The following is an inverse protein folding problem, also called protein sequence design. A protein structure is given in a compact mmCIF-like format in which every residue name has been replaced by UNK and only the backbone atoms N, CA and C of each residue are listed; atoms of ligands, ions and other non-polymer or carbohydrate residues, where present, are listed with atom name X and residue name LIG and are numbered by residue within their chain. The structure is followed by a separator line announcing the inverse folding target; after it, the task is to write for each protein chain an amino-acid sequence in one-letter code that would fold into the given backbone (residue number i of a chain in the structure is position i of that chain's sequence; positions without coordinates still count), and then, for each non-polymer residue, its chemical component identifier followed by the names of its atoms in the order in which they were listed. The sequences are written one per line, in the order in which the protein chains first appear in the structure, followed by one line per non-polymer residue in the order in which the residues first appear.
data_IF_544681316183
#
_entry.id   IF_544681316183
#
_cell.length_a   1.000
_cell.length_b   1.000
_cell.length_c   1.000
_cell.angle_alpha   90.00
_cell.angle_beta   90.00
_cell.angle_gamma   90.00
#
_symmetry.space_group_name_H-M   'P 1'
#
loop_
_entity.id
_entity.type
_entity.pdbx_description
1 polymer ?
#
# COMPACT_ATOMS: atom_id res chain seq x y z
N UNK A 1 1.85 -1.18 11.64
CA UNK A 1 0.82 -2.24 11.67
C UNK A 1 -0.28 -1.12 12.01
N UNK A 2 -1.43 -1.51 11.73
CA UNK A 2 -2.34 -1.01 12.47
C UNK A 2 -2.91 -1.79 13.42
N UNK A 3 -3.75 -1.47 14.38
CA UNK A 3 -4.42 -2.15 15.20
C UNK A 3 -5.46 -3.45 15.23
N UNK A 4 -6.35 -3.92 13.81
CA UNK A 4 -7.05 -4.96 13.39
C UNK A 4 -6.15 -5.38 12.33
N UNK A 5 -4.68 -5.44 12.31
CA UNK A 5 -3.79 -6.04 11.53
C UNK A 5 -3.70 -7.16 12.06
N UNK A 6 -4.59 -9.01 11.54
CA UNK A 6 -3.99 -10.05 12.04
C UNK A 6 -2.27 -10.39 11.91
N UNK A 7 -1.05 -10.21 10.51
CA UNK A 7 -0.58 -10.39 10.01
C UNK A 7 1.04 -9.28 10.81
N UNK A 8 2.16 -10.00 11.23
CA UNK A 8 3.30 -9.41 11.79
C UNK A 8 3.22 -7.47 12.00
N UNK A 9 3.10 -7.94 10.61
CA UNK A 9 3.43 -6.44 10.32
C UNK A 9 3.05 -5.92 8.84
N UNK A 10 2.67 -4.76 8.30
CA UNK A 10 2.35 -4.19 7.05
C UNK A 10 2.91 -2.97 6.90
N UNK A 11 4.20 -2.32 7.43
CA UNK A 11 5.02 -1.43 7.50
C UNK A 11 6.00 -1.84 7.82
N UNK A 12 7.64 -1.57 7.45
CA UNK A 12 8.66 -1.57 7.86
C UNK A 12 9.15 -0.35 8.12
N UNK A 13 9.96 0.21 9.01
CA UNK A 13 10.75 1.74 8.72
C UNK A 13 12.38 1.43 8.40
N UNK A 14 13.14 1.81 7.88
CA UNK A 14 14.48 1.36 7.56
C UNK A 14 15.06 2.83 7.77
N UNK A 15 16.35 2.74 8.47
CA UNK A 15 16.92 3.92 8.16
C UNK A 15 17.81 4.05 6.83
N UNK A 16 17.59 5.26 6.48
CA UNK A 16 18.09 5.37 5.09
C UNK A 16 18.50 6.70 4.56
N UNK A 17 19.65 6.76 3.62
CA UNK A 17 20.27 8.45 3.37
C UNK A 17 18.51 9.59 3.31
N UNK A 18 17.73 8.73 2.17
CA UNK A 18 16.70 9.51 1.68
C UNK A 18 15.17 9.02 2.35
N UNK A 19 14.23 9.52 2.29
CA UNK A 19 13.02 9.27 2.18
C UNK A 19 12.46 8.68 1.05
N UNK A 20 11.28 7.37 0.57
CA UNK A 20 10.99 6.86 -0.54
C UNK A 20 10.66 5.34 0.23
N UNK A 21 10.66 4.55 -0.90
CA UNK A 21 10.09 3.07 -0.53
C UNK A 21 10.84 2.60 -1.49
N UNK A 22 11.25 0.89 -0.48
CA UNK A 22 12.07 0.28 -1.05
C UNK A 22 11.89 -1.41 -2.06
N UNK A 23 10.27 -1.45 -1.60
CA UNK A 23 9.31 -2.33 -2.42
C UNK A 23 7.86 -2.42 -1.55
N UNK A 24 6.69 -2.58 -2.31
CA UNK A 24 5.81 -2.80 -1.74
C UNK A 24 5.33 -4.15 -2.02
N UNK A 25 4.88 -4.82 -1.21
CA UNK A 25 4.48 -6.48 -1.49
C UNK A 25 3.18 -6.51 -1.24
N UNK A 26 2.77 -7.81 -1.86
CA UNK A 26 1.22 -8.22 -2.11
C UNK A 26 1.34 -9.57 -1.12
N UNK A 27 0.65 -10.14 -0.61
CA UNK A 27 0.07 -11.53 0.26
C UNK A 27 -0.89 -12.42 -1.03
N UNK A 28 -0.28 -13.50 -1.79
CA UNK A 28 -0.93 -14.35 -2.09
C UNK A 28 -1.94 -14.94 -1.49
N UNK A 29 -2.78 -15.68 -1.68
CA UNK A 29 -3.83 -16.76 -1.27
C UNK A 29 -3.18 -17.89 -0.74
N UNK A 30 -2.00 -18.07 -1.84
CA UNK A 30 -1.18 -19.68 -1.85
C UNK A 30 0.20 -19.58 -2.53
N UNK A 31 1.11 -20.43 -2.09
CA UNK A 31 2.29 -20.88 -2.78
C UNK A 31 2.31 -20.87 -4.23
N UNK A 32 0.93 -22.04 -4.39
CA UNK A 32 0.85 -22.06 -5.98
C UNK A 32 0.65 -20.80 -6.77
N UNK A 33 -0.20 -19.68 -6.43
CA UNK A 33 -0.44 -18.12 -6.81
C UNK A 33 0.43 -17.57 -6.95
N UNK A 34 1.92 -17.65 -5.96
CA UNK A 34 3.27 -17.15 -6.39
C UNK A 34 3.63 -17.94 -7.58
N UNK A 35 4.01 -18.90 -7.55
CA UNK A 35 4.37 -19.63 -8.59
C UNK A 35 3.89 -19.40 -9.96
N UNK A 36 2.42 -19.17 -9.73
CA UNK A 36 1.48 -18.93 -10.77
C UNK A 36 1.96 -17.52 -11.45
N UNK A 37 2.01 -16.32 -10.77
CA UNK A 37 2.38 -15.06 -10.74
C UNK A 37 4.01 -15.06 -11.56
N UNK A 38 5.22 -15.94 -10.75
CA UNK A 38 6.17 -16.12 -10.97
C UNK A 38 6.52 -16.23 -12.66
N UNK A 39 5.49 -17.12 -12.73
CA UNK A 39 5.64 -17.59 -14.69
C UNK A 39 5.18 -16.36 -15.69
N UNK A 40 4.31 -16.33 -15.17
CA UNK A 40 3.39 -15.31 -15.78
C UNK A 40 4.35 -13.92 -16.02
N UNK A 41 5.34 -13.66 -15.28
CA UNK A 41 5.66 -12.63 -15.22
C UNK A 41 6.97 -13.09 -15.76
N UNK A 42 7.75 -14.22 -15.69
CA UNK A 42 8.82 -14.47 -16.98
C UNK A 42 8.60 -14.38 -18.07
N UNK A 43 7.36 -15.10 -18.23
CA UNK A 43 6.59 -15.28 -20.06
C UNK A 43 6.74 -14.10 -20.42
N UNK A 44 5.94 -12.95 -19.54
CA UNK A 44 6.25 -11.48 -20.33
C UNK A 44 6.82 -11.03 -20.64
N UNK A 45 8.49 -11.31 -20.00
CA UNK A 45 9.52 -10.98 -20.27
C UNK A 45 9.74 -10.45 -18.99
N UNK A 46 9.94 -10.49 -18.03
CA UNK A 46 10.15 -9.73 -16.87
C UNK A 46 11.33 -10.73 -16.59
N UNK A 47 12.54 -9.90 -15.59
CA UNK A 47 13.34 -10.55 -14.21
C UNK A 47 12.63 -10.92 -12.93
N UNK A 48 12.59 -12.31 -12.75
CA UNK A 48 11.93 -12.40 -11.75
C UNK A 48 13.08 -12.79 -10.41
N UNK A 49 13.27 -12.23 -9.42
CA UNK A 49 14.16 -12.39 -8.43
C UNK A 49 13.68 -13.25 -7.30
N UNK A 50 14.51 -14.19 -6.53
CA UNK A 50 14.06 -14.59 -5.13
C UNK A 50 14.54 -14.12 -4.10
N UNK A 51 14.13 -13.85 -2.87
CA UNK A 51 14.08 -13.12 -1.40
C UNK A 51 13.89 -14.58 -0.83
N UNK A 52 14.58 -15.21 -0.20
CA UNK A 52 14.92 -15.92 0.69
C UNK A 52 13.96 -15.78 1.88
N UNK A 53 13.34 -16.93 2.25
CA UNK A 53 12.39 -16.64 3.99
C UNK A 53 13.83 -16.24 5.02
N UNK A 54 12.70 -15.03 5.94
CA UNK A 54 13.48 -14.58 7.01
C UNK A 54 13.99 -13.60 6.55
N UNK A 55 14.30 -13.49 5.17
CA UNK A 55 15.23 -11.70 4.86
C UNK A 55 14.19 -10.73 5.93
N UNK A 56 13.00 -10.72 5.69
CA UNK A 56 12.50 -9.99 6.39
C UNK A 56 11.56 -10.71 7.67
N UNK A 57 11.92 -10.58 8.89
CA UNK A 57 11.01 -11.43 10.49
C UNK A 57 9.90 -11.56 10.18
N UNK A 58 9.35 -13.40 10.27
CA UNK A 58 8.27 -13.66 9.60
C UNK A 58 7.51 -13.87 8.55
N UNK A 59 8.46 -13.62 8.05
CA UNK A 59 8.00 -13.60 5.86
C UNK A 59 8.18 -14.54 5.57
N UNK A 60 7.90 -15.47 4.94
CA UNK A 60 7.86 -16.76 3.90
C UNK A 60 8.85 -16.43 2.81
N UNK A 61 9.28 -17.39 1.60
CA UNK A 61 9.45 -16.67 0.50
C UNK A 61 8.98 -16.06 -0.36
N UNK A 62 9.72 -15.40 -0.87
CA UNK A 62 9.36 -13.94 -2.28
C UNK A 62 9.85 -13.87 -3.06
N UNK A 63 9.23 -13.80 -4.35
CA UNK A 63 9.34 -13.14 -5.85
C UNK A 63 8.93 -11.64 -5.80
N UNK A 64 10.54 -11.12 -6.28
CA UNK A 64 10.45 -9.72 -6.74
C UNK A 64 10.96 -8.99 -8.02
N UNK A 65 10.36 -8.21 -8.47
CA UNK A 65 10.08 -7.63 -10.03
C UNK A 65 9.99 -6.12 -9.45
N UNK A 66 11.12 -5.68 -10.75
CA UNK A 66 11.15 -4.38 -10.75
C UNK A 66 10.05 -4.11 -12.20
N UNK A 67 9.06 -3.15 -11.97
CA UNK A 67 8.05 -3.10 -13.09
C UNK A 67 8.52 -1.18 -13.60
N UNK A 68 7.86 -1.37 -14.88
CA UNK A 68 8.30 0.04 -15.69
C UNK A 68 8.58 1.05 -15.17
N UNK A 69 7.81 1.29 -13.98
CA UNK A 69 8.34 2.76 -13.21
C UNK A 69 8.94 2.89 -12.28
N UNK A 70 9.88 2.00 -12.25
CA UNK A 70 10.70 1.71 -11.65
C UNK A 70 11.41 1.12 -10.04
N UNK A 71 9.42 0.57 -9.73
CA UNK A 71 9.70 0.38 -8.63
C UNK A 71 9.94 -1.84 -8.11
N UNK A 72 10.13 -1.79 -7.25
CA UNK A 72 10.49 -3.40 -6.60
C UNK A 72 8.85 -3.42 -6.13
N UNK A 73 8.50 -4.74 -6.78
CA UNK A 73 6.51 -5.58 -6.24
C UNK A 73 7.19 -6.86 -6.27
N UNK A 74 7.27 -7.36 -4.48
CA UNK A 74 7.33 -8.59 -4.13
C UNK A 74 5.59 -9.42 -3.69
N UNK A 75 6.01 -10.05 -4.30
CA UNK A 75 4.64 -11.29 -3.58
C UNK A 75 5.31 -12.73 -3.33
N UNK A 76 4.34 -12.63 -1.80
CA UNK A 76 4.70 -13.85 -0.85
C UNK A 76 3.14 -14.23 -0.53
N UNK A 77 3.44 -15.44 -0.23
CA UNK A 77 2.70 -16.42 0.28
C UNK A 77 2.14 -16.24 1.67
N UNK A 78 3.49 -16.91 2.66
CA UNK A 78 3.69 -16.94 4.20
C UNK A 78 3.90 -15.83 4.90
N UNK A 79 3.33 -15.43 5.82
CA UNK A 79 3.65 -14.63 7.22
C UNK A 79 3.08 -15.09 8.47
N UNK A 80 3.90 -14.62 9.63
CA UNK A 80 3.31 -15.12 10.93
C UNK A 80 2.12 -14.15 11.38
N UNK A 81 1.44 -14.78 11.88
CA UNK A 81 0.30 -13.63 12.67
C UNK A 81 1.11 -12.62 13.80
N UNK A 82 0.57 -11.73 14.52
CA UNK A 82 1.64 -10.91 15.30
C UNK A 82 1.03 -11.95 16.67
N UNK A 83 2.33 -11.71 17.53
CA UNK A 83 2.46 -11.99 18.40
C UNK A 83 2.47 -11.05 19.61
N UNK A 84 1.82 -9.72 19.06
CA UNK A 84 1.85 -8.33 20.09
C UNK A 84 0.62 -8.84 21.10
N UNK A 85 0.24 -7.73 21.93
CA UNK A 85 -0.78 -8.33 22.41
C UNK A 85 -2.01 -7.17 21.94
N UNK A 86 -1.71 -6.03 21.19
CA UNK A 86 -2.27 -5.16 20.40
C UNK A 86 -3.00 -6.10 18.94
N UNK A 87 -2.36 -7.74 18.92
CA UNK A 87 -3.35 -8.31 18.08
C UNK A 87 -4.69 -8.74 17.99
N UNK A 88 -5.38 -8.62 17.07
CA UNK A 88 -6.61 -8.91 16.70
C UNK A 88 -6.99 -10.55 17.72
N UNK A 89 -7.92 -10.79 18.30
CA UNK A 89 -8.26 -12.06 18.44
C UNK A 89 -9.03 -12.68 17.82
N UNK A 90 -9.00 -14.38 17.91
CA UNK A 90 -9.77 -14.80 16.86
C UNK A 90 -11.04 -16.05 17.57
N UNK A 91 -11.13 -15.90 18.79
CA UNK A 91 -12.06 -16.57 19.66
C UNK A 91 -12.92 -15.70 20.27
N UNK A 92 -14.24 -14.84 20.41
CA UNK A 92 -15.39 -14.08 20.57
C UNK A 92 -14.59 -12.70 20.76
N UNK A 93 -14.08 -11.95 19.46
CA UNK A 93 -13.27 -11.45 19.46
C UNK A 93 -14.05 -9.77 20.00
N UNK A 94 -13.13 -9.12 21.32
CA UNK A 94 -13.39 -7.68 21.23
C UNK A 94 -13.09 -6.70 20.14
N UNK A 95 -13.21 -5.40 19.63
CA UNK A 95 -13.30 -4.56 19.05
C UNK A 95 -11.77 -3.90 18.77
N UNK A 96 -11.20 -4.63 20.34
CA UNK A 96 -9.61 -3.64 19.93
C UNK A 96 -9.40 -4.68 21.46
N UNK A 97 -7.91 -5.19 21.84
CA UNK A 97 -7.83 -5.76 23.16
C UNK A 97 -7.07 -4.52 23.68
N UNK A 98 -6.37 -3.89 23.35
CA UNK A 98 -5.74 -2.12 23.84
C UNK A 98 -6.35 -1.36 23.13
N UNK A 99 -6.54 0.01 23.55
CA UNK A 99 -7.68 0.97 23.49
C UNK A 99 -6.86 1.49 22.29
N UNK A 100 -7.04 2.11 20.75
CA UNK A 100 -6.25 2.77 19.84
C UNK A 100 -6.11 3.87 20.26
N UNK A 101 -4.78 4.72 20.22
CA UNK A 101 -4.17 5.75 20.40
C UNK A 101 -3.92 6.53 18.55
N UNK A 102 -3.71 8.06 18.89
CA UNK A 102 -3.07 8.74 18.07
C UNK A 102 -4.60 8.73 16.88
N UNK A 103 -4.21 8.87 15.71
CA UNK A 103 -5.22 8.50 14.74
C UNK A 103 -5.91 7.36 14.12
N UNK A 104 -5.52 6.52 15.22
CA UNK A 104 -6.16 5.24 15.65
C UNK A 104 -6.30 4.46 13.73
N UNK A 105 -5.45 4.43 13.09
CA UNK A 105 -5.33 3.72 11.80
C UNK A 105 -5.50 1.88 12.13
N UNK A 106 -6.45 1.60 11.28
CA UNK A 106 -7.07 0.14 11.59
C UNK A 106 -6.40 -0.64 11.11
N UNK A 107 -5.60 -0.40 9.61
CA UNK A 107 -4.54 -1.14 8.63
C UNK A 107 -4.04 -0.17 7.95
N UNK A 108 -2.76 -0.52 6.99
CA UNK A 108 -1.99 -0.27 6.00
C UNK A 108 -3.83 -0.68 5.11
N UNK A 109 -3.88 0.67 4.12
CA UNK A 109 -5.19 0.49 2.74
C UNK A 109 -3.96 0.37 1.47
N UNK A 110 -3.56 1.15 1.20
CA UNK A 110 -3.06 1.26 -0.04
C UNK A 110 -1.59 1.96 -0.21
N UNK A 111 -1.28 2.01 -1.46
CA UNK A 111 -0.01 2.74 -1.67
C UNK A 111 -0.34 3.60 -3.51
N UNK A 112 0.44 5.16 -3.53
CA UNK A 112 0.45 5.46 -4.37
C UNK A 112 2.27 5.59 -4.78
N UNK A 113 2.01 5.69 -5.86
CA UNK A 113 3.34 5.57 -6.63
C UNK A 113 3.51 6.31 -8.17
N UNK A 114 4.68 6.54 -8.35
CA UNK A 114 4.93 8.01 -9.20
C UNK A 114 6.15 7.35 -10.01
N UNK A 115 6.20 7.39 -10.94
CA UNK A 115 6.53 7.09 -12.48
C UNK A 115 6.59 7.00 -13.62
N UNK A 116 6.83 6.79 -14.65
CA UNK A 116 7.02 6.66 -15.99
C UNK A 116 6.29 5.35 -16.45
N UNK A 117 5.49 5.13 -17.85
CA UNK A 117 5.35 3.50 -18.44
C UNK A 117 3.93 3.40 -17.72
N UNK A 118 3.05 4.03 -17.04
CA UNK A 118 2.04 3.53 -15.93
C UNK A 118 1.41 2.64 -16.71
N UNK A 119 1.26 2.41 -18.12
CA UNK A 119 0.19 2.32 -18.86
C UNK A 119 0.61 0.59 -19.26
N UNK A 120 1.74 0.26 -19.06
CA UNK A 120 2.74 -0.96 -19.12
C UNK A 120 2.65 -1.98 -18.37
N UNK A 121 2.63 -0.62 -16.90
CA UNK A 121 2.56 -1.64 -15.42
C UNK A 121 1.42 -1.93 -15.60
N UNK A 122 -0.20 -1.24 -15.86
CA UNK A 122 -1.34 -1.69 -16.20
C UNK A 122 -1.45 -3.01 -16.63
N UNK A 123 -0.76 -2.97 -17.57
CA UNK A 123 -0.65 -4.36 -18.70
C UNK A 123 -0.25 -5.47 -18.05
N UNK A 124 0.86 -5.10 -16.96
CA UNK A 124 1.20 -6.05 -16.15
C UNK A 124 0.23 -6.72 -15.41
N UNK A 125 -0.07 -5.50 -14.23
CA UNK A 125 -0.42 -5.91 -13.40
C UNK A 125 -2.05 -6.96 -13.63
N UNK A 126 -2.47 -6.52 -14.51
CA UNK A 126 -4.05 -7.03 -15.39
C UNK A 126 -3.48 -8.53 -15.79
N UNK A 127 -2.19 -8.82 -16.46
CA UNK A 127 -2.13 -9.82 -17.74
C UNK A 127 -1.27 -10.87 -16.46
N UNK A 128 -0.69 -10.35 -15.54
CA UNK A 128 0.13 -11.32 -14.58
C UNK A 128 -0.12 -11.58 -13.14
N UNK A 129 -0.79 -10.74 -13.05
CA UNK A 129 -0.93 -10.46 -11.70
C UNK A 129 -2.40 -10.27 -11.06
N UNK A 130 -3.61 -10.81 -11.74
CA UNK A 130 -4.94 -10.69 -11.38
C UNK A 130 -5.18 -9.20 -10.86
N UNK A 131 -5.02 -8.08 -11.30
CA UNK A 131 -5.34 -7.01 -11.04
C UNK A 131 -6.28 -6.26 -11.98
N UNK A 132 -7.31 -5.70 -11.52
CA UNK A 132 -8.33 -4.68 -12.51
C UNK A 132 -8.27 -3.46 -12.02
N UNK A 133 -8.12 -2.55 -12.94
CA UNK A 133 -8.22 -1.27 -13.21
C UNK A 133 -9.83 -0.30 -12.90
N UNK A 134 -10.48 -0.50 -12.03
CA UNK A 134 -11.64 0.53 -12.17
C UNK A 134 -11.78 1.57 -12.54
N UNK A 135 -10.48 2.30 -11.83
CA UNK A 135 -10.29 4.34 -12.20
C UNK A 135 -9.27 3.98 -12.57
N UNK A 136 -9.96 5.40 -13.78
CA UNK A 136 -8.29 5.82 -14.02
C UNK A 136 -8.50 7.39 -14.26
N UNK A 137 -7.44 8.22 -14.73
CA UNK A 137 -8.07 9.35 -15.08
C UNK A 137 -6.93 9.65 -16.85
N UNK A 138 -8.24 10.18 -17.88
CA UNK A 138 -7.53 10.80 -18.58
C UNK A 138 -7.15 11.87 -19.03
N UNK A 139 -6.60 12.62 -19.82
CA UNK A 139 -5.92 13.79 -20.09
C UNK A 139 -5.85 14.05 -21.86
N UNK A 140 -6.20 15.04 -22.16
CA UNK A 140 -5.70 15.58 -23.68
C UNK A 140 -3.99 14.88 -23.76
N UNK A 141 -3.35 15.42 -22.93
CA UNK A 141 -1.64 14.23 -22.92
C UNK A 141 -1.17 12.64 -22.54
N UNK A 142 -2.51 12.01 -22.24
CA UNK A 142 -3.17 10.56 -22.19
C UNK A 142 -3.51 10.51 -20.59
N UNK A 143 -2.92 9.05 -20.48
CA UNK A 143 -3.65 8.86 -19.12
C UNK A 143 -2.17 9.28 -18.06
N UNK A 144 -2.91 9.95 -16.69
CA UNK A 144 -2.27 10.46 -16.34
C UNK A 144 -2.06 9.77 -14.39
N UNK A 145 -3.46 9.41 -14.34
CA UNK A 145 -3.29 8.07 -13.38
C UNK A 145 -3.92 6.68 -13.52
N UNK A 146 -3.62 5.66 -12.60
CA UNK A 146 -4.69 4.25 -12.47
C UNK A 146 -4.96 3.71 -10.95
N UNK A 147 -5.85 3.52 -11.04
CA UNK A 147 -6.41 2.91 -9.86
C UNK A 147 -6.13 1.58 -9.65
N UNK A 148 -6.01 0.63 -9.10
CA UNK A 148 -6.34 -1.04 -9.50
C UNK A 148 -6.24 -1.62 -8.32
N UNK A 149 -7.01 -2.99 -8.51
CA UNK A 149 -7.65 -3.83 -7.54
C UNK A 149 -7.22 -4.90 -7.46
N UNK A 150 -7.13 -6.05 -6.80
CA UNK A 150 -7.35 -7.11 -6.75
C UNK A 150 -8.46 -8.35 -6.06
N UNK A 151 -9.67 -6.91 -5.29
CA UNK A 151 -10.16 -7.09 -3.80
C UNK A 151 -11.56 -6.23 -4.30
N UNK A 152 -12.49 -5.80 -3.49
CA UNK A 152 -13.72 -5.27 -3.10
C UNK A 152 -13.29 -4.07 -2.77
N UNK A 153 -11.99 -3.50 -2.56
CA UNK A 153 -11.59 -2.04 -2.65
C UNK A 153 -11.61 -1.19 -3.78
N UNK A 154 -11.43 0.40 -3.39
CA UNK A 154 -11.67 0.84 -4.59
C UNK A 154 -10.16 1.01 -5.35
N UNK A 155 -8.87 0.71 -4.86
CA UNK A 155 -7.56 0.16 -5.00
C UNK A 155 -7.04 -0.06 -3.78
N UNK A 156 -6.23 -1.61 -4.24
CA UNK A 156 -4.99 -1.73 -3.54
C UNK A 156 -3.81 -1.08 -4.10
N UNK A 157 -3.33 -0.63 -5.46
CA UNK A 157 -2.08 0.04 -5.54
C UNK A 157 -2.73 1.31 -6.90
N UNK A 158 -2.12 2.44 -6.42
CA UNK A 158 -2.14 3.56 -7.87
C UNK A 158 -0.94 4.31 -8.24
N UNK A 159 -0.84 4.52 -9.46
CA UNK A 159 0.45 4.89 -10.20
C UNK A 159 0.02 6.14 -10.99
N UNK A 160 0.70 6.93 -10.83
CA UNK A 160 0.22 8.44 -11.34
C UNK A 160 1.49 8.77 -12.30
N UNK A 161 1.38 9.60 -13.49
CA UNK A 161 2.71 9.27 -14.22
C UNK A 161 3.39 10.17 -14.15
N UNK A 162 4.52 10.11 -13.73
CA UNK A 162 5.78 11.16 -13.61
C UNK A 162 7.38 10.75 -13.94
N UNK A 163 7.92 11.70 -14.57
CA UNK A 163 9.26 11.61 -15.62
C UNK A 163 10.34 10.71 -14.34
N UNK A 164 10.27 11.46 -13.07
CA UNK A 164 10.93 10.46 -12.47
C UNK A 164 10.82 8.87 -11.50
N UNK A 165 11.40 8.44 -11.91
CA UNK A 165 11.27 6.26 -11.53
C UNK A 165 11.23 6.35 -10.11
N UNK A 166 10.63 5.33 -10.01
CA UNK A 166 10.80 4.53 -8.51
C UNK A 166 10.36 5.94 -7.13
N UNK A 167 9.41 6.75 -7.45
CA UNK A 167 8.94 7.79 -5.99
C UNK A 167 7.85 6.80 -5.64
N UNK A 168 7.67 7.32 -4.62
CA UNK A 168 6.52 7.24 -3.94
C UNK A 168 5.80 8.51 -3.54
N UNK A 169 4.70 8.50 -3.82
CA UNK A 169 3.59 9.45 -4.01
C UNK A 169 3.13 9.40 -2.54
N UNK A 170 2.36 8.45 -1.69
CA UNK A 170 2.49 8.28 -0.25
C UNK A 170 1.43 6.50 -0.19
N UNK A 171 1.60 6.31 1.17
CA UNK A 171 1.65 5.35 2.13
C UNK A 171 0.28 5.74 2.84
N UNK A 172 -1.21 4.96 2.48
CA UNK A 172 -2.45 5.50 2.77
C UNK A 172 -2.25 4.34 3.92
N UNK A 173 -3.21 4.72 4.99
CA UNK A 173 -3.78 3.85 6.61
C UNK A 173 -5.73 4.31 6.30
N UNK A 174 -6.09 3.19 6.72
CA UNK A 174 -7.59 2.83 6.68
C UNK A 174 -8.06 3.52 8.38
N UNK A 175 -9.29 4.53 8.16
CA UNK A 175 -10.12 4.55 9.36
C UNK A 175 -11.37 4.50 9.17
N UNK A 176 -12.14 4.35 10.02
CA UNK A 176 -13.61 4.00 9.85
C UNK A 176 -14.32 4.93 8.97
N UNK A 177 -14.05 6.08 9.48
CA UNK A 177 -15.39 7.17 8.86
C UNK A 177 -14.62 8.69 8.75
N UNK A 178 -15.52 9.58 8.78
CA UNK A 178 -15.30 11.31 7.99
C UNK A 178 -14.74 11.64 9.18
N UNK A 179 -15.44 11.06 10.61
CA UNK A 179 -15.46 11.59 11.70
C UNK A 179 -13.75 11.58 12.43
N UNK A 180 -13.18 10.37 11.58
CA UNK A 180 -12.07 9.54 12.57
C UNK A 180 -11.20 10.23 11.47
N UNK A 181 -11.40 10.96 9.78
CA UNK A 181 -10.57 11.66 9.58
C UNK A 181 -10.60 13.10 9.83
N UNK A 182 -11.52 13.45 10.35
CA UNK A 182 -11.38 14.77 11.41
C UNK A 182 -10.67 15.15 12.49
N UNK A 183 -10.77 14.14 13.20
CA UNK A 183 -10.01 13.54 14.22
C UNK A 183 -8.32 13.51 14.27
N UNK A 184 -8.07 13.28 12.86
CA UNK A 184 -7.03 12.69 12.83
C UNK A 184 -6.64 14.30 12.26
N UNK A 185 -7.08 15.01 11.57
CA UNK A 185 -7.05 16.71 11.18
C UNK A 185 -6.61 17.65 12.70
N UNK A 186 -7.22 16.98 13.84
CA UNK A 186 -7.14 17.66 15.44
C UNK A 186 -5.76 17.30 15.53
N UNK A 187 -5.66 16.04 15.88
CA UNK A 187 -4.21 16.18 15.89
C UNK A 187 -3.06 16.49 15.17
N UNK A 188 -3.25 16.46 14.08
CA UNK A 188 -2.10 17.22 13.58
C UNK A 188 -1.81 18.42 13.50
N UNK A 189 -2.62 19.40 13.83
CA UNK A 189 -3.05 20.91 14.09
C UNK A 189 -1.89 20.86 15.94
N UNK A 190 -2.68 19.33 16.80
CA UNK A 190 -2.51 19.81 17.81
C UNK A 190 -0.94 19.41 18.14
N UNK A 191 -0.24 18.96 17.21
CA UNK A 191 1.17 18.01 17.00
C UNK A 191 2.10 18.98 16.08
N UNK A 192 1.75 20.20 15.50
CA UNK A 192 2.27 20.82 14.22
C UNK A 192 2.96 19.80 13.28
N UNK A 193 1.86 18.59 12.88
CA UNK A 193 2.46 17.84 11.74
C UNK A 193 2.00 18.62 10.78
N UNK A 194 3.40 18.35 9.71
CA UNK A 194 2.96 19.14 8.39
C UNK A 194 2.12 18.56 7.39
N UNK A 195 0.97 19.79 7.38
CA UNK A 195 -0.54 18.71 6.18
C UNK A 195 0.29 19.45 4.80
N UNK A 196 -0.25 18.25 4.34
CA UNK A 196 -0.37 18.74 2.81
C UNK A 196 -1.76 19.33 1.97
N UNK A 197 -2.42 18.49 2.46
CA UNK A 197 -4.08 18.50 1.44
C UNK A 197 -5.09 18.00 2.42
N UNK A 198 -6.60 19.01 2.19
CA UNK A 198 -7.51 18.38 3.21
C UNK A 198 -7.53 18.64 4.75
N UNK A 199 -8.68 17.65 5.34
CA UNK A 199 -9.79 17.08 4.70
C UNK A 199 -10.39 17.39 3.60
N UNK A 200 -10.79 16.27 2.80
CA UNK A 200 -11.51 16.23 1.46
C UNK A 200 -11.81 15.12 1.14
N UNK A 201 -13.08 14.71 0.30
CA UNK A 201 -13.35 14.01 -0.48
C UNK A 201 -12.71 13.62 -2.21
N UNK A 202 -12.15 12.86 -2.64
CA UNK A 202 -11.47 12.56 -3.57
C UNK A 202 -13.23 12.16 -4.52
N UNK A 203 -13.10 12.59 -6.20
CA UNK A 203 -14.33 12.26 -7.05
C UNK A 203 -13.53 10.84 -7.23
N UNK A 204 -12.22 10.47 -7.69
CA UNK A 204 -11.79 9.25 -8.28
C UNK A 204 -12.18 8.17 -6.77
N UNK A 205 -11.96 7.58 -6.83
CA UNK A 205 -11.98 6.43 -5.65
C UNK A 205 -13.45 6.70 -4.39
N UNK A 206 -13.90 7.54 -4.36
CA UNK A 206 -14.40 8.52 -3.16
C UNK A 206 -14.48 8.63 -2.20
N UNK A 207 -12.87 8.32 -2.19
CA UNK A 207 -11.98 8.39 -0.70
C UNK A 207 -12.59 10.06 0.12
N UNK A 208 -12.35 9.45 1.47
CA UNK A 208 -12.55 10.87 2.35
C UNK A 208 -10.57 11.03 2.83
N UNK A 209 -10.16 11.99 2.85
CA UNK A 209 -8.71 12.08 3.18
C UNK A 209 -8.84 12.92 3.81
N UNK A 210 -7.06 12.83 4.21
CA UNK A 210 -6.39 14.10 4.79
C UNK A 210 -4.81 13.46 4.62
N UNK A 211 -3.80 14.03 3.94
CA UNK A 211 -2.05 13.92 3.39
C UNK A 211 -1.72 15.21 4.72
N UNK A 212 -0.50 14.54 4.86
CA UNK A 212 0.27 14.80 5.74
C UNK A 212 1.95 14.69 5.66
N UNK A 213 2.76 14.92 5.76
CA UNK A 213 4.20 14.54 5.87
C UNK A 213 4.47 14.33 7.37
N UNK A 214 5.07 12.66 7.23
CA UNK A 214 6.11 12.31 8.65
C UNK A 214 7.00 13.23 8.54
N UNK A 215 7.96 12.76 9.86
CA UNK A 215 9.48 13.35 10.09
C UNK A 215 10.20 13.40 9.13
N UNK A 216 10.58 12.16 8.55
CA UNK A 216 11.53 11.70 7.73
C UNK A 216 11.23 12.67 5.75
N UNK A 217 9.74 12.78 5.97
CA UNK A 217 9.14 13.47 4.76
C UNK A 217 8.41 12.85 3.44
N UNK A 218 8.20 11.84 3.84
CA UNK A 218 7.59 10.76 3.27
C UNK A 218 5.86 11.50 3.54
N UNK A 219 5.28 11.28 2.22
CA UNK A 219 4.08 11.68 2.54
C UNK A 219 2.88 10.36 2.74
N UNK A 220 2.09 10.32 3.67
CA UNK A 220 1.25 9.93 4.26
C UNK A 220 -0.03 10.42 3.76
N UNK A 221 -1.01 9.83 3.80
CA UNK A 221 -2.99 9.55 3.85
C UNK A 221 -3.13 8.86 5.26
N UNK A 222 -4.38 9.93 5.82
CA UNK A 222 -5.31 8.74 6.07
C UNK A 222 -6.63 8.34 5.44
N UNK A 223 -7.42 7.84 5.41
CA UNK A 223 -8.31 7.30 4.38
C UNK A 223 -9.68 6.78 5.23
N UNK A 224 -11.06 7.21 4.56
CA UNK A 224 -12.06 6.20 4.74
C UNK A 224 -12.80 6.34 3.61
N UNK A 225 -13.29 5.26 3.75
CA UNK A 225 -14.32 5.21 2.18
C UNK A 225 -14.44 3.57 1.07
#
# INVERSE_FOLDING_TARGET
RGYDEFHRHSVVLREADQAGIDFFAFKADSQESVERFRKNLETYGLEVRDIPAGEQPGVGPRISVTVPTGHDIQIFAEMELSTSENAPETHNPYIWNVEPKGMRAQRMDHCLLYGPNILEVEKIFKECLDFQTPERVETPDGTLGIWMTVSNKAHDIAFVNHPEPGKLHHLAFFLEDWHDVGHAADIMTRYDISRDLGPTRHGITRGQTIYFFDPSGNRNEVFSG
#
